data_IF_304355251208
#
_entry.id   IF_304355251208
#
_cell.length_a   1.000
_cell.length_b   1.000
_cell.length_c   1.000
_cell.angle_alpha   90.00
_cell.angle_beta   90.00
_cell.angle_gamma   90.00
#
_symmetry.space_group_name_H-M   'P 1'
#
loop_
_entity.id
_entity.type
_entity.pdbx_description
1 polymer ?
#
# COMPACT_ATOMS: atom_id res chain seq x y z
N UNK A 1 38.02 -15.53 -50.90
CA UNK A 1 37.57 -13.91 -50.37
C UNK A 1 36.19 -14.06 -49.41
N UNK A 2 36.57 -15.07 -48.35
CA UNK A 2 35.13 -15.37 -47.51
C UNK A 2 34.55 -14.13 -46.19
N UNK A 3 33.85 -14.15 -46.54
CA UNK A 3 33.10 -12.65 -46.13
C UNK A 3 32.40 -13.91 -44.84
N UNK A 4 32.88 -12.80 -43.65
CA UNK A 4 32.82 -13.23 -42.20
C UNK A 4 31.56 -12.59 -41.99
N UNK A 5 30.15 -12.75 -41.98
CA UNK A 5 28.97 -12.15 -41.55
C UNK A 5 28.81 -12.16 -39.53
N UNK A 6 29.34 -11.26 -39.11
CA UNK A 6 29.17 -10.91 -37.74
C UNK A 6 27.67 -11.01 -37.33
N UNK A 7 26.87 -11.89 -37.02
CA UNK A 7 26.12 -11.56 -36.19
C UNK A 7 25.81 -11.34 -34.95
N UNK A 8 25.77 -9.80 -35.28
CA UNK A 8 25.65 -9.13 -33.62
C UNK A 8 24.16 -9.96 -32.84
N UNK A 9 23.61 -10.50 -32.18
CA UNK A 9 22.87 -10.99 -31.20
C UNK A 9 23.02 -9.88 -30.29
N UNK A 10 21.98 -8.54 -30.59
CA UNK A 10 21.39 -7.62 -29.57
C UNK A 10 20.55 -8.49 -28.40
N UNK A 11 21.06 -8.83 -27.42
CA UNK A 11 20.19 -8.86 -26.11
C UNK A 11 19.76 -8.12 -25.43
N UNK A 12 18.36 -7.16 -25.70
CA UNK A 12 17.87 -6.91 -25.21
C UNK A 12 17.63 -7.60 -23.59
N UNK A 13 18.10 -6.48 -22.45
CA UNK A 13 18.12 -6.73 -21.38
C UNK A 13 16.61 -5.92 -21.17
N UNK A 14 15.09 -6.26 -20.97
CA UNK A 14 14.31 -5.93 -20.29
C UNK A 14 13.95 -6.08 -19.06
N UNK A 15 15.21 -4.89 -18.34
CA UNK A 15 15.14 -4.76 -16.67
C UNK A 15 13.43 -4.70 -16.40
N UNK A 16 12.86 -5.19 -16.22
CA UNK A 16 11.62 -5.34 -15.65
C UNK A 16 12.12 -4.48 -13.93
N UNK A 17 11.48 -2.85 -13.99
CA UNK A 17 11.38 -2.50 -13.28
C UNK A 17 10.43 -2.97 -11.79
N UNK A 18 10.34 -3.97 -10.99
CA UNK A 18 9.72 -4.12 -9.83
C UNK A 18 9.27 -2.51 -9.60
N UNK A 19 8.44 -2.17 -9.74
CA UNK A 19 7.50 -1.43 -8.67
C UNK A 19 7.65 -2.68 -7.50
N UNK A 20 8.04 -2.01 -6.43
CA UNK A 20 7.69 -2.75 -5.21
C UNK A 20 6.45 -1.86 -4.65
N UNK A 21 5.50 -2.08 -4.67
CA UNK A 21 4.07 -1.55 -3.87
C UNK A 21 4.44 -1.98 -2.65
N UNK A 22 4.95 -0.52 -2.43
CA UNK A 22 4.90 -0.20 -1.24
C UNK A 22 3.66 -0.45 -0.43
N UNK A 23 3.02 -1.24 0.98
CA UNK A 23 1.94 -1.18 1.11
C UNK A 23 1.90 0.36 1.68
N UNK A 24 0.71 0.73 0.84
CA UNK A 24 0.77 2.25 1.50
C UNK A 24 -0.41 2.32 3.12
N UNK A 25 0.20 3.15 3.92
CA UNK A 25 -0.20 2.75 5.13
C UNK A 25 -1.28 3.86 5.08
N UNK A 26 -2.27 3.03 5.91
CA UNK A 26 -3.87 3.49 5.94
C UNK A 26 -3.58 5.00 6.41
N UNK A 27 -4.63 5.83 6.08
CA UNK A 27 -4.57 6.97 6.91
C UNK A 27 -5.97 7.76 5.89
N UNK A 28 -6.11 8.48 6.74
CA UNK A 28 -7.30 9.63 6.84
C UNK A 28 -7.07 11.05 7.10
N UNK A 29 -7.77 11.46 6.18
CA UNK A 29 -7.74 12.83 5.86
C UNK A 29 -9.01 13.91 6.64
N UNK A 30 -9.21 14.58 7.11
CA UNK A 30 -10.87 14.96 7.64
C UNK A 30 -10.67 16.54 7.78
N UNK A 31 -11.50 17.09 6.75
CA UNK A 31 -11.80 18.94 7.18
C UNK A 31 -12.68 19.23 7.68
N UNK A 32 -12.41 20.50 8.39
CA UNK A 32 -13.71 21.24 8.76
C UNK A 32 -13.33 22.74 7.96
N UNK A 33 -14.18 23.80 8.16
CA UNK A 33 -13.72 25.31 7.96
C UNK A 33 -12.82 25.70 9.14
N UNK A 34 -12.20 25.40 9.74
CA UNK A 34 -11.22 25.84 10.39
C UNK A 34 -9.84 24.91 10.83
N UNK A 35 -10.06 23.47 10.97
CA UNK A 35 -9.76 22.54 11.66
C UNK A 35 -9.25 21.59 10.19
N UNK A 36 -8.08 20.78 10.10
CA UNK A 36 -7.98 19.80 9.54
C UNK A 36 -7.09 18.54 10.78
N UNK A 37 -7.83 17.66 10.61
CA UNK A 37 -7.49 16.06 11.26
C UNK A 37 -6.79 14.92 10.18
N UNK A 38 -5.67 14.41 10.51
CA UNK A 38 -4.93 13.54 9.89
C UNK A 38 -4.52 11.93 10.53
N UNK A 39 -4.95 11.31 10.39
CA UNK A 39 -5.09 9.78 11.15
C UNK A 39 -4.18 8.89 10.42
N UNK A 40 -3.15 8.11 10.80
CA UNK A 40 -2.57 7.71 10.34
C UNK A 40 -2.76 6.17 11.32
N UNK A 41 -2.80 5.04 10.72
CA UNK A 41 -3.08 3.33 11.10
C UNK A 41 -1.91 2.59 11.31
N UNK A 42 -1.31 2.31 12.24
CA UNK A 42 -0.48 1.20 12.32
C UNK A 42 -0.78 0.30 13.09
N UNK A 43 -1.20 -1.26 12.65
CA UNK A 43 -2.01 -2.17 13.15
C UNK A 43 -3.41 -1.81 14.29
N UNK A 44 -3.52 -1.93 15.09
CA UNK A 44 -4.84 -1.33 15.94
C UNK A 44 -4.14 -0.01 16.61
N UNK A 45 -3.89 0.82 16.30
CA UNK A 45 -3.32 2.07 16.83
C UNK A 45 -3.40 2.89 15.45
N UNK A 46 -4.23 4.07 16.01
CA UNK A 46 -4.29 5.35 15.05
C UNK A 46 -3.87 6.46 16.05
N UNK A 47 -2.66 7.04 14.93
CA UNK A 47 -1.57 8.49 15.84
C UNK A 47 -2.61 9.56 15.02
N UNK A 48 -3.52 10.75 15.59
CA UNK A 48 -3.86 11.56 15.23
C UNK A 48 -3.84 12.74 15.72
N UNK A 49 -3.13 13.83 14.19
CA UNK A 49 -2.65 15.13 14.19
C UNK A 49 -3.89 16.14 13.90
N UNK A 50 -4.28 17.09 14.81
CA UNK A 50 -5.47 18.26 14.83
C UNK A 50 -4.63 19.34 14.41
N UNK A 51 -4.48 20.09 13.30
CA UNK A 51 -3.78 21.38 13.26
C UNK A 51 -5.32 22.37 12.63
N UNK A 52 -5.09 23.64 13.00
CA UNK A 52 -5.98 24.75 12.74
C UNK A 52 -5.38 25.27 10.85
N UNK A 53 -6.73 25.18 10.17
CA UNK A 53 -5.86 25.82 8.77
C UNK A 53 -5.78 27.31 8.81
N UNK A 54 -5.92 27.83 9.40
CA UNK A 54 -5.25 29.43 9.67
C UNK A 54 -3.74 29.68 9.50
N UNK A 55 -3.29 29.11 10.31
CA UNK A 55 -1.98 28.92 10.84
C UNK A 55 -1.12 27.60 10.80
N UNK A 56 -1.67 26.37 10.60
CA UNK A 56 -1.10 25.50 11.31
C UNK A 56 -0.82 24.86 12.47
N UNK A 57 -1.26 25.72 13.20
CA UNK A 57 -0.75 25.47 14.40
C UNK A 57 -1.66 24.42 15.29
N UNK A 58 -0.95 23.77 15.75
CA UNK A 58 -0.99 22.19 16.27
C UNK A 58 -2.15 22.61 17.54
N UNK A 59 -4.00 21.69 17.52
CA UNK A 59 -4.53 21.79 18.32
C UNK A 59 -4.29 20.67 19.42
N UNK A 60 -3.77 21.57 20.52
CA UNK A 60 -3.44 20.70 21.79
C UNK A 60 -4.61 20.89 23.17
N UNK A 61 -4.45 20.05 23.81
CA UNK A 61 -6.21 20.61 24.91
C UNK A 61 -7.25 20.66 24.27
N UNK A 62 -7.40 19.77 23.46
CA UNK A 62 -8.71 19.52 23.10
C UNK A 62 -9.37 17.74 23.35
N UNK A 63 -10.73 17.86 23.69
CA UNK A 63 -11.18 16.42 24.18
C UNK A 63 -11.85 15.69 22.47
N UNK A 64 -10.70 15.38 22.29
CA UNK A 64 -11.11 13.93 20.82
C UNK A 64 -11.52 12.79 20.82
N UNK A 65 -12.58 12.21 20.26
CA UNK A 65 -13.53 11.53 20.14
C UNK A 65 -13.31 11.21 18.98
N UNK A 66 -13.22 9.74 18.48
CA UNK A 66 -13.30 9.23 16.47
C UNK A 66 -14.83 8.18 16.89
N UNK A 67 -15.75 8.90 16.18
CA UNK A 67 -16.71 7.92 15.71
C UNK A 67 -16.39 6.74 14.62
N UNK A 68 -15.75 5.90 14.33
CA UNK A 68 -15.70 4.46 13.98
C UNK A 68 -16.81 3.74 13.58
N UNK A 69 -16.71 3.69 11.83
CA UNK A 69 -18.02 2.19 11.55
C UNK A 69 -19.19 2.49 12.77
N UNK A 70 -19.53 3.57 12.83
CA UNK A 70 -20.78 3.99 14.04
C UNK A 70 -20.46 3.95 15.61
N UNK A 71 -19.25 3.25 16.16
CA UNK A 71 -19.26 3.29 17.34
C UNK A 71 -18.09 4.54 17.68
N UNK A 72 -18.20 4.62 19.24
CA UNK A 72 -17.68 6.54 19.32
C UNK A 72 -16.39 5.98 19.99
N UNK A 73 -15.74 5.95 20.04
CA UNK A 73 -13.99 6.25 21.02
C UNK A 73 -13.26 7.21 21.20
N UNK A 74 -13.05 7.02 22.26
CA UNK A 74 -12.24 7.90 23.30
C UNK A 74 -10.78 8.01 22.89
N UNK A 75 -10.16 9.33 22.46
CA UNK A 75 -8.96 8.92 22.01
C UNK A 75 -8.05 9.71 23.61
N UNK A 76 -6.82 9.00 23.47
CA UNK A 76 -5.75 9.84 24.77
C UNK A 76 -4.91 10.57 24.26
N UNK A 77 -5.24 12.05 24.77
CA UNK A 77 -3.92 13.10 24.27
C UNK A 77 -2.24 12.46 24.57
N UNK A 78 -1.50 13.09 23.90
CA UNK A 78 0.05 12.51 23.90
C UNK A 78 0.96 13.65 24.25
N UNK A 79 2.11 13.24 24.39
CA UNK A 79 2.71 14.68 24.77
C UNK A 79 3.17 15.25 23.92
N UNK A 80 3.63 14.97 22.24
CA UNK A 80 3.68 15.30 21.34
C UNK A 80 2.78 16.75 21.11
N UNK A 81 1.16 16.03 21.37
CA UNK A 81 0.47 17.08 21.45
C UNK A 81 -0.28 16.35 19.94
N UNK A 82 -0.43 15.06 19.50
CA UNK A 82 -1.07 14.18 19.02
C UNK A 82 -2.00 13.39 20.17
N UNK A 83 -2.48 12.74 19.07
CA UNK A 83 -3.76 12.03 19.94
C UNK A 83 -3.75 11.01 19.19
N UNK A 84 -4.20 9.61 20.46
CA UNK A 84 -3.80 8.30 19.53
C UNK A 84 -5.41 7.36 19.75
N UNK A 85 -5.61 6.38 19.27
CA UNK A 85 -6.84 5.86 19.25
C UNK A 85 -6.39 4.39 19.45
N UNK A 86 -6.56 3.73 19.83
CA UNK A 86 -6.39 1.85 19.92
C UNK A 86 -7.66 1.40 20.06
N UNK A 87 -8.29 0.46 18.75
CA UNK A 87 -9.33 -0.77 18.79
C UNK A 87 -8.77 -1.70 17.50
N UNK A 88 -9.48 -2.87 17.91
CA UNK A 88 -9.77 -4.02 17.13
C UNK A 88 -10.13 -3.66 15.46
N UNK A 89 -11.45 -2.64 15.55
CA UNK A 89 -11.56 -1.75 14.54
C UNK A 89 -10.89 -1.22 13.37
N UNK A 90 -9.78 -0.87 13.72
CA UNK A 90 -9.26 -0.44 13.00
C UNK A 90 -8.19 -1.52 12.18
N UNK A 91 -8.14 -2.64 12.59
CA UNK A 91 -7.73 -4.07 11.97
C UNK A 91 -8.30 -4.77 10.75
N UNK A 92 -10.06 -3.87 10.99
CA UNK A 92 -10.90 -4.69 9.96
C UNK A 92 -10.29 -4.02 8.46
N UNK A 93 -10.31 -5.21 7.59
CA UNK A 93 -10.22 -4.45 6.20
C UNK A 93 -11.37 -3.48 5.87
N UNK A 94 -11.36 -3.08 4.76
CA UNK A 94 -12.56 -1.92 4.04
C UNK A 94 -12.70 -0.54 4.71
N UNK A 95 -13.11 0.26 3.65
CA UNK A 95 -13.72 1.36 3.66
C UNK A 95 -14.18 2.00 4.62
N UNK A 96 -13.54 2.70 5.80
CA UNK A 96 -14.32 2.77 7.26
C UNK A 96 -15.16 4.16 6.62
N UNK A 97 -16.14 4.93 7.62
CA UNK A 97 -16.38 6.14 7.95
C UNK A 97 -15.81 6.01 9.16
N UNK A 98 -14.91 7.52 8.98
CA UNK A 98 -14.55 8.33 10.15
C UNK A 98 -15.64 9.65 10.49
N UNK A 99 -15.40 10.02 11.39
CA UNK A 99 -15.55 11.31 12.11
C UNK A 99 -14.99 11.76 13.17
N UNK A 100 -14.06 12.43 13.10
CA UNK A 100 -13.86 12.92 14.47
C UNK A 100 -13.80 14.05 15.32
N UNK A 101 -14.82 14.12 16.45
CA UNK A 101 -15.31 15.00 17.47
C UNK A 101 -13.97 16.34 17.87
N UNK A 102 -13.99 17.20 17.51
CA UNK A 102 -13.23 17.99 18.51
C UNK A 102 -13.94 18.95 19.15
N UNK A 103 -13.40 18.71 20.66
CA UNK A 103 -14.12 19.74 21.24
C UNK A 103 -13.29 20.70 21.97
N UNK A 104 -12.96 21.99 21.90
CA UNK A 104 -12.23 22.83 22.27
C UNK A 104 -13.04 23.78 23.23
N UNK A 105 -13.32 23.90 24.63
CA UNK A 105 -13.82 24.34 25.10
C UNK A 105 -15.48 24.33 25.11
N UNK A 106 -16.13 25.90 24.37
CA UNK A 106 -17.56 25.44 24.22
C UNK A 106 -17.83 25.35 23.00
N UNK A 107 -16.50 25.02 22.19
CA UNK A 107 -16.64 25.27 20.50
C UNK A 107 -16.44 23.66 20.14
N UNK A 108 -17.39 22.91 19.71
CA UNK A 108 -17.52 21.48 19.30
C UNK A 108 -17.65 21.27 17.50
N UNK A 109 -16.47 20.63 16.84
CA UNK A 109 -16.77 20.71 15.45
C UNK A 109 -16.37 18.91 15.20
N UNK A 110 -16.52 18.69 14.00
CA UNK A 110 -16.81 17.48 13.48
C UNK A 110 -16.51 17.19 12.14
N UNK A 111 -15.44 16.68 12.17
CA UNK A 111 -14.49 16.60 10.77
C UNK A 111 -14.65 15.07 10.29
N UNK A 112 -15.11 14.82 8.68
CA UNK A 112 -15.37 13.66 8.46
C UNK A 112 -14.70 13.29 7.44
N UNK A 113 -14.53 12.11 7.61
CA UNK A 113 -13.28 11.46 6.33
C UNK A 113 -13.15 10.28 6.21
N UNK A 114 -12.88 9.32 4.76
CA UNK A 114 -12.81 7.93 4.58
C UNK A 114 -11.47 7.12 5.04
N UNK A 115 -11.34 6.12 5.90
CA UNK A 115 -10.06 5.42 6.19
C UNK A 115 -10.57 4.19 4.98
N UNK A 116 -9.31 4.24 4.45
CA UNK A 116 -9.47 3.16 3.76
C UNK A 116 -8.25 2.23 4.51
N UNK A 117 -8.81 0.88 5.07
CA UNK A 117 -7.97 0.13 5.40
C UNK A 117 -7.65 -1.02 4.33
N UNK A 118 -6.85 -0.70 3.36
CA UNK A 118 -6.45 -1.78 2.21
C UNK A 118 -6.88 -3.15 2.68
N UNK A 119 -7.01 -3.76 2.23
CA UNK A 119 -6.45 -5.55 2.54
C UNK A 119 -5.28 -5.53 2.64
N UNK A 120 -4.16 -5.61 3.55
CA UNK A 120 -2.89 -5.96 3.59
C UNK A 120 -2.60 -6.29 1.94
N UNK A 121 -1.70 -6.26 0.91
CA UNK A 121 -1.56 -6.55 0.18
C UNK A 121 -0.12 -7.86 0.37
N UNK A 122 -0.54 -8.87 1.51
CA UNK A 122 0.18 -9.57 2.32
C UNK A 122 0.12 -11.00 2.16
N UNK A 123 -1.91 -10.97 2.62
CA UNK A 123 -2.33 -12.10 1.79
C UNK A 123 -2.50 -12.24 0.60
N UNK A 124 -1.84 -13.07 -0.20
CA UNK A 124 -1.96 -13.22 -1.49
C UNK A 124 -2.62 -15.02 -1.26
N UNK A 125 -4.39 -14.54 -2.03
CA UNK A 125 -4.86 -16.09 -1.89
C UNK A 125 -3.97 -16.44 -2.70
N UNK A 126 -3.48 -17.79 -2.20
CA UNK A 126 -2.72 -18.53 -2.85
C UNK A 126 -3.11 -19.23 -4.15
N UNK A 127 -4.32 -18.80 -4.44
CA UNK A 127 -4.68 -19.24 -6.02
C UNK A 127 -3.77 -18.60 -7.16
N UNK A 128 -3.79 -17.42 -7.19
CA UNK A 128 -2.63 -17.11 -8.33
C UNK A 128 -1.00 -17.78 -8.20
N UNK A 129 -0.52 -17.67 -7.25
CA UNK A 129 0.38 -18.52 -7.39
C UNK A 129 0.93 -19.34 -8.30
N UNK A 130 -0.10 -20.89 -8.17
CA UNK A 130 0.01 -22.08 -9.05
C UNK A 130 0.12 -21.61 -10.59
N UNK A 131 -0.64 -20.66 -11.06
CA UNK A 131 -0.76 -20.03 -12.48
C UNK A 131 0.21 -19.48 -13.00
N UNK A 132 0.77 -18.64 -11.87
CA UNK A 132 2.74 -18.18 -12.75
C UNK A 132 3.70 -19.02 -12.44
N UNK A 133 3.43 -20.39 -11.42
CA UNK A 133 4.15 -21.17 -11.15
C UNK A 133 4.52 -22.18 -12.86
N UNK A 134 3.33 -21.87 -13.48
CA UNK A 134 2.79 -23.31 -14.40
C UNK A 134 3.10 -21.85 -16.26
N UNK A 135 3.18 -20.71 -15.61
CA UNK A 135 4.07 -19.94 -16.82
C UNK A 135 5.58 -19.93 -16.85
N UNK A 136 6.32 -20.41 -15.58
CA UNK A 136 7.40 -20.33 -15.27
C UNK A 136 8.06 -21.50 -15.98
N UNK A 137 7.17 -22.63 -15.30
CA UNK A 137 7.33 -23.93 -16.13
C UNK A 137 7.29 -24.48 -17.39
N UNK A 138 6.64 -23.56 -17.99
CA UNK A 138 6.01 -23.30 -19.43
C UNK A 138 7.45 -22.99 -20.16
N UNK A 139 7.82 -21.82 -20.05
CA UNK A 139 8.80 -21.07 -20.32
C UNK A 139 10.18 -21.68 -20.32
N UNK A 140 10.60 -21.83 -19.16
CA UNK A 140 11.40 -23.19 -19.26
C UNK A 140 11.57 -24.32 -20.28
N UNK A 141 10.48 -24.82 -20.18
CA UNK A 141 10.08 -26.56 -21.09
C UNK A 141 10.73 -25.76 -22.75
N UNK A 142 9.83 -24.27 -23.01
CA UNK A 142 10.11 -23.57 -24.76
C UNK A 142 11.30 -23.82 -24.69
N UNK A 143 11.66 -23.05 -23.74
CA UNK A 143 13.27 -22.78 -24.00
C UNK A 143 14.77 -24.06 -24.30
N UNK A 144 14.24 -24.95 -23.15
CA UNK A 144 14.77 -26.27 -22.97
C UNK A 144 15.12 -26.69 -24.44
N UNK A 145 13.55 -27.01 -25.00
CA UNK A 145 13.25 -27.64 -26.26
C UNK A 145 13.74 -27.03 -27.29
N UNK A 146 14.19 -25.86 -27.46
CA UNK A 146 14.80 -24.87 -28.49
C UNK A 146 15.73 -25.08 -28.25
N UNK A 147 16.84 -25.16 -27.06
CA UNK A 147 17.86 -25.18 -26.82
C UNK A 147 18.45 -27.01 -27.47
N UNK A 148 17.64 -27.66 -27.19
CA UNK A 148 17.88 -29.13 -27.40
C UNK A 148 17.39 -29.42 -29.13
N UNK A 149 16.71 -28.89 -29.64
CA UNK A 149 16.22 -28.72 -31.58
C UNK A 149 17.73 -28.29 -31.97
N UNK A 150 18.27 -26.86 -31.68
CA UNK A 150 19.31 -26.67 -31.87
C UNK A 150 20.57 -27.24 -31.96
N UNK A 151 20.80 -27.72 -30.97
CA UNK A 151 22.19 -28.74 -30.83
C UNK A 151 21.95 -30.04 -31.28
N UNK A 152 20.54 -30.90 -31.69
CA UNK A 152 20.60 -32.06 -32.86
C UNK A 152 20.57 -31.45 -33.83
N UNK A 153 20.39 -30.29 -34.28
CA UNK A 153 20.76 -30.15 -35.45
C UNK A 153 22.14 -29.62 -36.00
N UNK A 154 23.21 -29.42 -35.01
CA UNK A 154 24.70 -29.42 -34.81
C UNK A 154 24.96 -30.77 -35.48
N UNK A 155 24.53 -31.70 -34.59
CA UNK A 155 25.13 -32.87 -35.10
C UNK A 155 24.95 -33.40 -36.10
N UNK A 156 23.83 -33.27 -37.06
CA UNK A 156 23.49 -34.11 -38.44
C UNK A 156 24.28 -33.05 -39.49
N UNK A 157 25.04 -31.91 -38.97
CA UNK A 157 25.45 -30.98 -40.11
C UNK A 157 27.19 -31.30 -39.90
N UNK A 158 28.07 -32.31 -39.26
CA UNK A 158 29.09 -32.98 -38.84
C UNK A 158 28.85 -34.46 -40.31
N UNK A 159 28.32 -34.95 -40.55
CA UNK A 159 28.22 -36.33 -41.15
C UNK A 159 28.08 -36.30 -42.73
#
# INVERSE_FOLDING_TARGET
>A
MRSLGVWAVIWAWATGAWAADTAAIPRVEARSNDLLAVGVVHDDKMSIHISRLADNAPVRDAVVTVVLRGMVHPTTAEADGSYSLQTKDLALPGAAAVDFQVGQGAVKESLKGTLDIGTVPGRLDDKNSSRQLWWWVLNFAVCGAAVWLFSRRRKAAKD
#
